data_IF_066781193268
#
_entry.id   IF_066781193268
#
_cell.length_a   1.000
_cell.length_b   1.000
_cell.length_c   1.000
_cell.angle_alpha   90.00
_cell.angle_beta   90.00
_cell.angle_gamma   90.00
#
_symmetry.space_group_name_H-M   'P 1'
#
loop_
_entity.id
_entity.type
_entity.pdbx_description
1 polymer ?
#
# COMPACT_ATOMS: atom_id res chain seq x y z
N UNK A 1 27.64 -6.16 -3.14
CA UNK A 1 26.00 -5.83 -3.16
C UNK A 1 25.75 -5.88 -4.39
N UNK A 2 24.74 -7.24 -4.73
CA UNK A 2 24.13 -7.03 -6.43
C UNK A 2 23.01 -5.92 -6.15
N UNK A 3 23.04 -5.69 -8.08
CA UNK A 3 22.30 -4.43 -7.92
C UNK A 3 20.82 -4.56 -7.20
N UNK A 4 20.17 -3.21 -6.50
CA UNK A 4 18.87 -3.25 -5.42
C UNK A 4 18.02 -3.85 -6.03
N UNK A 5 17.59 -5.53 -6.49
CA UNK A 5 16.29 -5.84 -7.15
C UNK A 5 15.29 -5.40 -6.37
N UNK A 6 15.13 -4.64 -5.46
CA UNK A 6 13.81 -3.96 -4.89
C UNK A 6 13.36 -3.15 -5.77
N UNK A 7 14.13 -2.35 -6.38
CA UNK A 7 13.48 -1.57 -7.50
C UNK A 7 12.79 -1.97 -8.47
N UNK A 8 12.18 -3.67 -8.45
CA UNK A 8 11.27 -4.34 -9.40
C UNK A 8 10.28 -4.24 -8.54
N UNK A 9 10.51 -4.75 -7.38
CA UNK A 9 9.43 -4.89 -5.76
C UNK A 9 8.54 -3.37 -5.64
N UNK A 10 7.26 -3.15 -7.10
CA UNK A 10 6.98 -2.10 -7.25
C UNK A 10 5.01 -2.22 -6.87
N UNK A 11 4.58 -3.18 -6.64
CA UNK A 11 3.22 -3.84 -6.00
C UNK A 11 3.40 -4.81 -4.82
N UNK A 12 2.42 -4.70 -4.21
CA UNK A 12 2.01 -6.00 -3.45
C UNK A 12 0.52 -5.87 -2.83
N UNK A 13 0.25 -6.62 -2.40
CA UNK A 13 -1.18 -7.16 -1.47
C UNK A 13 -0.85 -6.68 -0.49
N UNK A 14 -1.79 -5.93 0.78
CA UNK A 14 -1.31 -5.52 2.00
C UNK A 14 -2.48 -4.81 2.62
N UNK A 15 -2.73 -5.46 3.70
CA UNK A 15 -4.27 -5.27 4.25
C UNK A 15 -5.10 -5.49 2.88
N UNK A 16 -5.50 -6.75 2.95
CA UNK A 16 -6.00 -7.06 2.21
C UNK A 16 -6.41 -6.48 0.42
N UNK A 17 -6.01 -5.02 -0.14
CA UNK A 17 -5.85 -4.62 -1.13
C UNK A 17 -5.05 -4.51 -1.98
N UNK A 18 -4.72 -4.57 -3.20
CA UNK A 18 -3.08 -4.30 -3.93
C UNK A 18 -2.62 -2.57 -3.69
N UNK A 19 -1.69 -3.05 -3.62
CA UNK A 19 -0.71 -1.18 -3.82
C UNK A 19 0.29 -1.01 -4.39
N UNK A 20 0.22 0.12 -5.22
CA UNK A 20 1.31 0.61 -6.51
C UNK A 20 2.20 1.18 -6.19
N UNK A 21 3.60 1.35 -6.50
CA UNK A 21 4.91 2.47 -6.08
C UNK A 21 5.86 2.63 -6.81
N UNK A 22 6.02 3.80 -6.57
CA UNK A 22 7.57 4.03 -7.71
C UNK A 22 8.32 4.00 -6.96
N UNK A 23 9.65 3.55 -7.03
CA UNK A 23 11.28 4.20 -6.48
C UNK A 23 11.86 5.22 -6.85
N UNK A 24 12.25 6.28 -6.04
CA UNK A 24 12.70 7.48 -6.57
C UNK A 24 14.14 7.14 -5.68
N UNK A 25 15.29 6.81 -6.02
CA UNK A 25 16.59 6.20 -5.12
C UNK A 25 15.66 4.97 -4.06
N UNK A 26 16.38 5.57 -2.71
CA UNK A 26 15.96 4.41 -1.81
C UNK A 26 14.34 4.64 -0.90
N UNK A 27 12.94 5.89 -1.76
CA UNK A 27 12.33 5.98 -1.45
C UNK A 27 11.08 5.83 -2.62
N UNK A 28 9.83 5.73 -1.60
CA UNK A 28 8.55 4.99 -2.02
C UNK A 28 8.16 6.17 -2.27
N UNK A 29 7.85 6.52 -3.53
CA UNK A 29 6.65 7.79 -3.79
C UNK A 29 5.77 7.43 -4.60
N UNK A 30 4.44 8.07 -5.00
CA UNK A 30 3.66 7.66 -5.48
C UNK A 30 2.65 6.36 -5.55
N UNK A 31 3.15 6.24 -4.12
CA UNK A 31 1.92 4.80 -3.39
C UNK A 31 0.63 5.70 -3.34
N UNK A 32 0.24 4.59 -4.24
CA UNK A 32 -1.25 4.18 -4.47
C UNK A 32 -2.14 3.09 -4.06
N UNK A 33 -3.29 2.86 -3.20
CA UNK A 33 -4.08 2.12 -3.02
C UNK A 33 -5.08 1.41 -4.22
N UNK A 34 -5.22 0.67 -5.09
CA UNK A 34 -6.34 -0.30 -6.25
C UNK A 34 -7.53 -0.86 -5.72
N UNK A 35 -8.52 -1.06 -6.71
CA UNK A 35 -9.72 -1.65 -5.90
C UNK A 35 -9.33 -3.24 -6.86
N UNK A 36 -9.62 -4.46 -6.27
CA UNK A 36 -8.90 -5.88 -6.74
C UNK A 36 -9.78 -6.24 -7.65
N UNK A 37 -11.55 -5.25 -8.05
CA UNK A 37 -12.31 -5.78 -8.27
C UNK A 37 -12.30 -5.14 -10.06
N UNK A 38 -12.07 -3.77 -9.90
CA UNK A 38 -12.10 -2.89 -10.96
C UNK A 38 -10.72 -2.35 -11.28
N UNK A 39 -9.91 -2.57 -10.90
CA UNK A 39 -8.49 -1.66 -10.80
C UNK A 39 -8.25 0.09 -10.12
N UNK A 40 -9.32 0.46 -10.41
CA UNK A 40 -9.73 1.83 -10.00
C UNK A 40 -8.58 2.59 -8.62
N UNK A 41 -8.20 3.74 -8.47
CA UNK A 41 -7.75 4.20 -7.36
C UNK A 41 -8.47 4.17 -6.14
N UNK A 42 -8.42 3.10 -5.05
CA UNK A 42 -9.60 3.99 -4.00
C UNK A 42 -9.49 5.44 -3.50
N UNK A 43 -10.36 6.13 -3.57
CA UNK A 43 -10.03 7.33 -2.43
C UNK A 43 -10.27 6.38 -0.81
N UNK A 44 -9.95 7.72 -0.04
CA UNK A 44 -9.89 7.39 1.56
C UNK A 44 -10.68 8.39 2.40
N UNK A 45 -11.69 7.89 3.34
CA UNK A 45 -12.07 8.75 3.96
C UNK A 45 -11.53 8.39 5.98
N UNK A 46 -11.05 9.29 6.30
CA UNK A 46 -10.86 9.37 7.48
C UNK A 46 -11.56 9.35 8.87
N UNK A 47 -12.22 8.73 9.62
CA UNK A 47 -12.53 8.51 10.95
C UNK A 47 -12.05 8.57 12.27
N UNK A 48 -12.22 10.09 12.38
CA UNK A 48 -10.95 10.75 13.68
C UNK A 48 -11.35 10.43 14.60
N UNK A 49 -12.72 9.78 14.89
CA UNK A 49 -13.73 9.56 16.51
C UNK A 49 -12.81 7.52 16.41
N UNK A 50 -13.14 7.28 15.87
CA UNK A 50 -12.58 5.46 15.74
C UNK A 50 -10.89 5.74 15.34
N UNK A 51 -10.75 6.26 15.14
CA UNK A 51 -9.16 5.97 14.47
C UNK A 51 -8.98 5.36 13.38
N UNK A 52 -10.02 5.42 12.18
CA UNK A 52 -9.88 4.50 11.41
C UNK A 52 -9.55 5.35 9.97
N UNK A 53 -8.95 4.91 8.86
CA UNK A 53 -8.43 5.07 7.52
C UNK A 53 -9.44 4.10 6.97
N UNK A 54 -10.73 4.33 6.37
CA UNK A 54 -11.34 3.50 4.97
C UNK A 54 -11.03 4.24 3.69
N UNK A 55 -11.22 2.53 2.80
CA UNK A 55 -10.75 2.97 1.53
C UNK A 55 -11.62 2.65 0.85
N UNK A 56 -12.29 3.24 -0.07
CA UNK A 56 -13.62 2.95 -1.05
C UNK A 56 -13.49 3.08 -2.34
N UNK A 57 -13.68 2.69 -2.85
CA UNK A 57 -13.75 2.45 -4.82
C UNK A 57 -14.61 3.33 -5.34
N UNK A 58 -14.47 4.39 -5.90
CA UNK A 58 -15.77 4.97 -6.68
C UNK A 58 -16.57 4.07 -7.28
N UNK A 59 -16.00 3.26 -8.64
CA UNK A 59 -16.59 2.68 -9.12
C UNK A 59 -17.47 1.60 -8.97
N UNK A 60 -17.45 1.00 -7.64
CA UNK A 60 -17.79 -0.15 -6.86
C UNK A 60 -18.64 0.04 -5.91
N UNK A 61 -18.21 1.74 -5.25
CA UNK A 61 -19.32 2.45 -4.75
C UNK A 61 -19.34 1.27 -3.27
N UNK A 62 -17.95 0.88 -2.88
CA UNK A 62 -18.12 -0.25 -1.75
C UNK A 62 -16.47 0.12 -1.38
N UNK A 63 -16.58 -0.21 0.32
CA UNK A 63 -15.46 -0.18 0.88
C UNK A 63 -14.61 -1.52 0.36
N UNK A 64 -13.01 -1.27 0.45
CA UNK A 64 -12.26 -2.72 0.14
C UNK A 64 -11.33 -2.83 0.98
N UNK A 65 -11.05 -1.88 2.28
CA UNK A 65 -10.35 -1.99 2.89
C UNK A 65 -10.56 -0.85 4.64
N UNK A 66 -9.75 -1.50 5.85
CA UNK A 66 -9.28 -0.21 6.42
C UNK A 66 -8.47 -0.39 7.35
N UNK A 67 -7.81 0.64 7.17
CA UNK A 67 -6.58 0.43 8.21
C UNK A 67 -6.78 1.49 9.80
N UNK A 68 -6.80 0.20 10.87
CA UNK A 68 -6.99 1.72 11.99
C UNK A 68 -5.47 1.56 12.88
N UNK A 69 -6.10 2.56 13.39
CA UNK A 69 -4.87 3.26 14.43
C UNK A 69 -4.40 4.83 14.20
N UNK A 70 -5.41 5.29 13.33
CA UNK A 70 -4.57 6.76 12.75
C UNK A 70 -5.26 7.32 11.59
N UNK A 71 -5.23 8.63 11.13
CA UNK A 71 -5.64 8.98 9.66
C UNK A 71 -4.14 8.38 8.48
N UNK A 72 -5.29 9.39 7.60
CA UNK A 72 -4.66 8.41 6.16
C UNK A 72 -2.78 8.95 6.17
N UNK A 73 -2.75 9.25 6.76
CA UNK A 73 -1.17 9.36 6.93
C UNK A 73 -0.52 8.74 7.79
N UNK A 74 -1.10 8.38 9.05
CA UNK A 74 -0.79 7.20 9.75
C UNK A 74 -0.93 5.90 9.03
N UNK A 75 -2.36 5.52 8.52
CA UNK A 75 -2.18 4.03 6.74
C UNK A 75 -1.37 4.23 5.96
N UNK A 76 -0.86 5.21 5.03
CA UNK A 76 0.57 5.13 4.41
C UNK A 76 1.51 5.26 4.88
N UNK A 77 1.59 5.77 5.92
CA UNK A 77 2.99 5.08 6.70
C UNK A 77 3.37 3.62 7.17
N UNK A 78 2.08 3.15 7.82
CA UNK A 78 2.11 1.44 7.94
C UNK A 78 2.63 0.91 6.97
N UNK A 79 2.22 0.98 5.80
CA UNK A 79 2.44 0.60 4.34
C UNK A 79 3.61 0.38 3.96
N UNK A 80 4.36 2.11 3.84
CA UNK A 80 5.58 2.08 3.77
C UNK A 80 6.63 1.42 4.70
N UNK A 81 6.20 1.30 6.04
CA UNK A 81 6.85 0.21 6.66
C UNK A 81 6.94 -1.12 6.59
N UNK A 82 5.75 -1.75 6.38
CA UNK A 82 5.43 -2.82 5.59
C UNK A 82 6.22 -3.29 4.32
N UNK A 83 6.37 -2.19 3.38
CA UNK A 83 7.05 -2.50 2.14
C UNK A 83 8.36 -3.01 2.41
N UNK A 84 9.10 -1.75 3.43
CA UNK A 84 10.51 -1.57 3.90
C UNK A 84 10.79 -2.98 4.91
N UNK A 85 9.91 -3.55 5.83
CA UNK A 85 9.57 -5.04 6.53
C UNK A 85 10.30 -5.91 5.48
N UNK A 86 9.38 -6.03 4.29
CA UNK A 86 9.50 -7.41 3.82
C UNK A 86 11.04 -6.83 2.68
N UNK A 87 11.38 -5.99 2.26
CA UNK A 87 12.58 -5.83 1.85
C UNK A 87 13.89 -6.37 2.72
N UNK A 88 13.85 -6.04 4.12
CA UNK A 88 14.58 -6.38 5.10
C UNK A 88 14.60 -7.63 5.13
N UNK A 89 13.36 -8.70 5.21
CA UNK A 89 13.39 -9.99 5.45
C UNK A 89 13.33 -10.76 4.12
N UNK A 90 13.51 -10.18 2.84
CA UNK A 90 13.32 -10.50 1.98
C UNK A 90 12.74 -11.10 1.09
N UNK A 91 11.51 -10.79 1.84
CA UNK A 91 10.16 -12.22 1.56
C UNK A 91 9.14 -11.03 0.00
N UNK A 92 10.28 -10.01 -0.52
CA UNK A 92 9.85 -9.13 -1.66
C UNK A 92 9.91 -10.04 -3.00
N UNK A 93 11.31 -11.01 -2.52
CA UNK A 93 11.98 -11.51 -3.97
C UNK A 93 10.95 -12.98 -4.39
N UNK A 94 9.90 -12.87 -3.47
CA UNK A 94 8.99 -14.10 -4.00
C UNK A 94 7.64 -13.25 -4.99
N UNK A 95 7.74 -12.31 -4.81
CA UNK A 95 6.99 -11.33 -5.65
C UNK A 95 7.06 -10.74 -6.68
N UNK A 96 8.43 -10.45 -7.11
CA UNK A 96 9.28 -9.86 -8.36
C UNK A 96 9.93 -10.75 -9.18
N UNK A 97 9.82 -12.42 -9.29
CA UNK A 97 10.28 -13.35 -9.89
C UNK A 97 9.73 -13.66 -11.49
#
# INVERSE_FOLDING_TARGET
MTKEDFYKYKEDNLYEVPWRWEWKKKEIVNLKCHCLDCGETLVYENDYLLHKTYFLCPSCESQKAVIGGGDSKYAFGIIKREINRKIRTKEYKDLIS
#
